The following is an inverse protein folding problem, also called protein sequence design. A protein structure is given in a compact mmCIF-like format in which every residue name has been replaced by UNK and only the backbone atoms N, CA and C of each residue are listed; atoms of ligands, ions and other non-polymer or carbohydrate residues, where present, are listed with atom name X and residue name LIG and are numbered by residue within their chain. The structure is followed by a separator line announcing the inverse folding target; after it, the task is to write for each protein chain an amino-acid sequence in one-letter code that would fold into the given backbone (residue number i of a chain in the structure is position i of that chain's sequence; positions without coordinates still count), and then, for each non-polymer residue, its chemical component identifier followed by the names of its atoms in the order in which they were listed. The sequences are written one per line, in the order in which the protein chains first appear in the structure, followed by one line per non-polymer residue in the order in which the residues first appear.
data_IF_794907950626
#
_entry.id   IF_794907950626
#
_cell.length_a   1.000
_cell.length_b   1.000
_cell.length_c   1.000
_cell.angle_alpha   90.00
_cell.angle_beta   90.00
_cell.angle_gamma   90.00
#
_symmetry.space_group_name_H-M   'P 1'
#
loop_
_entity.id
_entity.type
_entity.pdbx_description
1 polymer ?
#
# COMPACT_ATOMS: atom_id res chain seq x y z
N UNK A 1 -4.91 1.23 11.27
CA UNK A 1 -4.37 2.28 9.99
C UNK A 1 -4.09 1.48 8.47
N UNK A 2 -3.64 2.53 7.77
CA UNK A 2 -3.08 1.96 6.31
C UNK A 2 -1.91 1.62 5.73
N UNK A 3 -1.45 1.44 4.92
CA UNK A 3 -0.22 1.51 3.98
C UNK A 3 -0.47 1.50 2.77
N UNK A 4 0.20 2.48 2.19
CA UNK A 4 -0.24 2.62 0.69
C UNK A 4 1.27 2.81 0.08
N UNK A 5 2.18 2.32 -0.58
CA UNK A 5 3.14 1.75 -1.35
C UNK A 5 3.37 1.96 -2.39
N UNK A 6 3.93 3.20 -2.98
CA UNK A 6 3.87 3.69 -4.37
C UNK A 6 5.38 4.27 -4.92
N UNK A 7 5.72 3.37 -6.14
CA UNK A 7 6.72 4.44 -6.82
C UNK A 7 6.18 5.78 -7.06
N UNK A 8 7.15 6.45 -6.77
CA UNK A 8 6.78 7.74 -7.63
C UNK A 8 7.48 8.17 -8.74
N UNK A 9 8.51 7.72 -8.76
CA UNK A 9 9.26 7.52 -9.82
C UNK A 9 8.86 7.08 -11.54
N UNK A 10 7.58 5.74 -11.78
CA UNK A 10 7.51 5.88 -12.22
C UNK A 10 6.84 5.97 -13.66
N UNK A 11 7.52 6.31 -14.72
CA UNK A 11 7.07 6.84 -15.94
C UNK A 11 5.78 6.38 -16.69
N UNK A 12 5.21 7.65 -16.64
CA UNK A 12 3.81 7.36 -17.36
C UNK A 12 4.07 7.92 -18.52
N UNK A 13 4.21 7.10 -20.09
CA UNK A 13 4.11 7.18 -21.50
C UNK A 13 3.08 8.21 -22.10
N UNK A 14 2.30 8.74 -21.22
CA UNK A 14 1.26 9.39 -21.46
C UNK A 14 0.27 10.73 -20.90
N UNK A 15 0.75 10.69 -19.49
CA UNK A 15 0.84 11.72 -18.40
C UNK A 15 1.59 12.55 -17.60
N UNK A 16 1.35 12.97 -17.04
CA UNK A 16 2.64 13.91 -16.45
C UNK A 16 2.96 12.45 -15.09
N UNK A 17 4.31 12.08 -14.47
CA UNK A 17 4.15 11.10 -13.69
C UNK A 17 3.66 11.11 -12.70
N UNK A 18 3.32 10.28 -12.87
CA UNK A 18 1.90 9.60 -11.67
C UNK A 18 2.57 8.77 -10.51
N UNK A 19 2.42 8.93 -9.41
CA UNK A 19 3.20 7.51 -8.66
C UNK A 19 2.36 6.35 -8.45
N UNK A 20 3.18 5.06 -8.92
CA UNK A 20 2.43 3.85 -9.11
C UNK A 20 2.11 2.90 -8.12
N UNK A 21 0.91 2.52 -7.78
CA UNK A 21 0.77 2.12 -6.72
C UNK A 21 0.92 0.90 -6.85
N UNK A 22 1.89 0.13 -6.07
CA UNK A 22 2.01 -1.07 -5.84
C UNK A 22 1.74 -2.05 -4.57
N UNK A 23 1.20 -1.39 -3.66
CA UNK A 23 0.44 -2.07 -2.31
C UNK A 23 -0.72 -0.94 -1.77
N UNK A 24 -1.74 -1.55 -1.59
CA UNK A 24 -2.02 -0.95 -0.81
C UNK A 24 -2.99 -2.10 0.51
N UNK A 25 -2.87 -1.99 1.83
CA UNK A 25 -3.39 -2.37 2.92
C UNK A 25 -3.98 -1.96 4.03
N UNK A 26 -4.98 -2.35 4.00
CA UNK A 26 -6.39 -1.48 5.10
C UNK A 26 -6.15 -2.40 6.55
N UNK A 27 -6.87 -1.22 7.40
CA UNK A 27 -7.54 -1.79 8.76
C UNK A 27 -6.30 -2.94 9.30
N UNK A 28 -5.15 -2.27 9.50
CA UNK A 28 -3.85 -2.91 9.85
C UNK A 28 -4.04 -2.28 11.65
N UNK A 29 -4.32 -3.55 12.73
CA UNK A 29 -4.20 -3.29 14.13
C UNK A 29 -2.97 -2.17 14.61
N UNK A 30 -3.68 -1.09 15.49
CA UNK A 30 -2.48 -0.51 16.46
C UNK A 30 -1.77 -1.10 17.16
N UNK A 31 -1.98 -2.61 17.60
CA UNK A 31 -0.97 -3.50 18.55
C UNK A 31 -0.50 -3.80 17.22
N UNK A 32 -0.08 -4.08 16.34
CA UNK A 32 0.55 -4.56 14.96
C UNK A 32 1.67 -4.19 15.00
N UNK A 33 3.04 -4.11 15.13
CA UNK A 33 4.21 -3.55 15.15
C UNK A 33 4.84 -4.00 13.41
N UNK A 34 4.51 -4.48 12.78
CA UNK A 34 5.07 -4.68 11.64
C UNK A 34 3.74 -6.01 10.77
N UNK A 35 4.37 -6.21 9.08
CA UNK A 35 3.91 -6.89 8.46
C UNK A 35 4.93 -7.87 8.09
N UNK A 36 4.63 -9.52 8.38
CA UNK A 36 5.92 -10.43 7.83
C UNK A 36 6.22 -9.95 6.49
N UNK A 37 7.34 -10.47 6.74
CA UNK A 37 7.99 -10.66 4.41
C UNK A 37 7.10 -11.59 4.22
N UNK A 38 6.47 -11.20 3.30
CA UNK A 38 6.00 -12.03 1.85
C UNK A 38 4.40 -12.18 2.41
N UNK A 39 4.05 -11.39 2.78
CA UNK A 39 2.73 -11.51 3.83
C UNK A 39 1.54 -11.44 2.53
N UNK A 40 1.86 -10.61 1.64
CA UNK A 40 0.74 -10.50 0.72
C UNK A 40 -0.34 -12.00 -0.13
N UNK A 41 -1.07 -12.15 -0.28
CA UNK A 41 -2.23 -12.88 -0.14
C UNK A 41 -2.31 -14.19 1.30
N UNK A 42 -1.73 -14.04 2.02
CA UNK A 42 -1.58 -14.49 3.06
C UNK A 42 -2.22 -14.35 4.29
N UNK A 43 -3.11 -13.12 4.22
CA UNK A 43 -4.25 -12.64 5.66
C UNK A 43 -4.70 -14.19 5.93
N UNK A 44 -5.01 -14.96 4.86
CA UNK A 44 -5.61 -15.95 6.19
C UNK A 44 -4.86 -17.22 6.67
N UNK A 45 -3.42 -17.23 6.30
CA UNK A 45 -2.40 -18.77 6.97
C UNK A 45 -2.10 -18.36 7.69
N UNK A 46 -1.69 -16.35 7.75
CA UNK A 46 -0.89 -15.88 8.93
C UNK A 46 -2.06 -15.65 9.79
N UNK A 47 -3.46 -15.68 10.46
CA UNK A 47 -4.16 -15.69 11.35
C UNK A 47 -4.00 -14.82 12.26
N UNK A 48 -4.91 -14.63 13.62
CA UNK A 48 -4.88 -13.83 14.89
C UNK A 48 -4.93 -12.01 13.94
N UNK A 49 -4.38 -10.99 14.87
CA UNK A 49 -4.37 -9.85 14.11
C UNK A 49 -4.15 -9.75 12.76
N UNK A 50 -4.11 -10.59 12.16
CA UNK A 50 -3.33 -10.45 10.24
C UNK A 50 -4.81 -10.36 9.80
N UNK A 51 -5.73 -11.85 10.45
CA UNK A 51 -6.85 -11.72 9.91
C UNK A 51 -8.31 -11.04 9.54
N UNK A 52 -7.67 -9.82 10.33
CA UNK A 52 -8.93 -8.21 9.81
C UNK A 52 -7.83 -7.65 8.57
N UNK A 53 -6.90 -7.66 8.28
CA UNK A 53 -6.15 -6.72 7.54
C UNK A 53 -7.05 -6.72 6.28
N UNK A 54 -7.11 -6.20 5.67
CA UNK A 54 -7.44 -6.53 3.88
C UNK A 54 -6.51 -5.55 2.83
N UNK A 55 -6.57 -6.07 1.77
CA UNK A 55 -5.44 -5.66 0.73
C UNK A 55 -6.21 -4.83 -0.29
N UNK A 56 -5.95 -3.91 -0.92
CA UNK A 56 -6.36 -3.00 -1.91
C UNK A 56 -6.40 -3.48 -3.02
N UNK A 57 -6.79 -3.03 -3.95
CA UNK A 57 -6.53 -2.70 -5.93
C UNK A 57 -5.58 -2.01 -5.76
N UNK A 58 -4.06 -2.34 -6.14
CA UNK A 58 -2.87 -1.75 -7.14
C UNK A 58 -3.59 -1.28 -8.54
N UNK A 59 -2.44 -0.62 -8.84
CA UNK A 59 -2.67 -0.36 -10.61
C UNK A 59 -2.56 -0.84 -11.03
N UNK A 60 -2.12 -2.26 -10.98
CA UNK A 60 -2.60 -3.84 -12.41
C UNK A 60 -3.38 -4.36 -12.24
N UNK A 61 -4.64 -3.11 -11.07
CA UNK A 61 -6.04 -3.68 -11.30
C UNK A 61 -6.23 -4.90 -10.21
N UNK A 62 -5.36 -5.46 -9.51
CA UNK A 62 -5.51 -6.88 -8.77
C UNK A 62 -4.84 -6.64 -7.30
N UNK A 63 -5.54 -7.28 -6.54
CA UNK A 63 -5.24 -7.09 -4.86
C UNK A 63 -3.96 -7.30 -4.85
N UNK A 64 -3.83 -6.94 -3.41
CA UNK A 64 -2.30 -7.37 -2.75
C UNK A 64 -0.90 -6.51 -3.40
N UNK A 65 0.19 -7.27 -3.24
CA UNK A 65 1.19 -6.70 -3.80
C UNK A 65 1.57 -6.89 -4.67
N UNK A 66 1.74 -5.77 -6.16
CA UNK A 66 2.64 -6.05 -7.27
C UNK A 66 4.16 -5.55 -7.20
N UNK A 67 5.60 -6.13 -7.48
CA UNK A 67 6.22 -5.75 -7.68
C UNK A 67 6.06 -4.89 -8.95
N UNK A 68 7.02 -3.33 -8.68
CA UNK A 68 7.29 -2.88 -9.88
C UNK A 68 7.90 -3.30 -11.02
N UNK A 69 6.95 -2.95 -12.06
CA UNK A 69 8.28 -3.29 -13.55
C UNK A 69 9.18 -2.28 -13.57
N UNK A 70 10.16 -2.24 -13.13
CA UNK A 70 11.14 -1.12 -13.01
C UNK A 70 11.90 -1.37 -14.68
N UNK A 71 11.37 -0.25 -15.54
CA UNK A 71 12.32 -0.04 -16.66
C UNK A 71 13.63 0.81 -16.83
N UNK A 72 13.68 1.31 -15.77
CA UNK A 72 15.35 1.85 -15.26
C UNK A 72 15.59 1.80 -14.01
N UNK A 73 16.48 1.63 -13.46
CA UNK A 73 17.12 1.40 -11.93
C UNK A 73 17.07 3.07 -11.07
N UNK A 74 16.93 2.75 -9.88
CA UNK A 74 16.77 4.25 -9.35
C UNK A 74 15.57 4.59 -9.00
N UNK A 75 14.72 3.85 -9.00
CA UNK A 75 13.15 4.42 -8.97
C UNK A 75 12.90 4.73 -7.27
N UNK A 76 12.50 5.40 -6.65
CA UNK A 76 12.11 5.60 -5.28
C UNK A 76 11.05 5.16 -4.39
N UNK A 77 10.52 4.24 -3.67
CA UNK A 77 9.14 3.84 -3.29
C UNK A 77 9.41 4.49 -1.97
N UNK A 78 7.92 5.05 -2.11
CA UNK A 78 7.20 5.61 -0.81
C UNK A 78 6.27 5.02 0.09
N UNK A 79 6.50 4.36 0.97
CA UNK A 79 5.62 3.64 1.99
C UNK A 79 5.08 4.73 2.50
N UNK A 80 3.71 4.98 2.63
CA UNK A 80 3.36 6.03 3.20
C UNK A 80 2.19 5.36 4.28
N UNK A 81 2.51 5.22 5.92
CA UNK A 81 1.68 4.38 6.73
C UNK A 81 0.76 5.72 7.36
N UNK A 82 -0.76 5.43 7.34
CA UNK A 82 -1.80 6.62 7.90
C UNK A 82 -2.16 5.65 9.03
N UNK A 83 -2.68 6.84 9.84
CA UNK A 83 -3.94 6.46 11.03
C UNK A 83 -5.04 6.54 10.63
N UNK A 84 -6.40 5.92 11.06
CA UNK A 84 -7.12 5.98 10.38
C UNK A 84 -7.76 6.12 11.38
N UNK A 85 -9.19 6.83 11.67
CA UNK A 85 -9.98 6.83 12.66
C UNK A 85 -11.68 6.18 12.80
N UNK A 86 -11.22 5.13 11.69
CA UNK A 86 -12.25 4.14 11.40
C UNK A 86 -12.09 2.95 10.37
N UNK A 87 -12.49 2.01 10.05
CA UNK A 87 -12.26 0.89 9.33
C UNK A 87 -12.83 0.99 8.17
N UNK A 88 -12.08 0.99 7.04
CA UNK A 88 -11.83 0.68 5.68
C UNK A 88 -12.98 -0.54 4.96
N UNK A 89 -13.77 -0.07 4.05
CA UNK A 89 -14.31 -0.79 3.47
C UNK A 89 -13.44 -0.59 2.19
N UNK A 90 -13.05 -1.87 1.82
CA UNK A 90 -12.26 -1.67 -0.03
C UNK A 90 -13.17 -2.30 -0.49
N UNK A 91 -12.88 -1.48 -1.98
CA UNK A 91 -13.81 -2.38 -3.09
C UNK A 91 -12.80 -2.57 -4.25
N UNK A 92 -13.36 -3.02 -5.07
CA UNK A 92 -12.05 -3.11 -6.34
C UNK A 92 -12.17 -2.33 -7.50
N UNK A 93 -11.85 -0.88 -6.99
CA UNK A 93 -11.07 0.22 -7.66
C UNK A 93 -9.71 0.24 -6.99
N UNK A 94 -8.68 1.30 -7.55
CA UNK A 94 -7.27 1.06 -6.75
C UNK A 94 -7.61 2.61 -6.15
N UNK A 95 -7.25 2.24 -4.67
CA UNK A 95 -7.77 3.49 -3.98
C UNK A 95 -6.27 4.01 -3.10
N UNK A 96 -5.68 4.64 -4.09
CA UNK A 96 -4.76 5.35 -3.41
C UNK A 96 -5.72 6.78 -3.18
N UNK A 97 -6.29 7.21 -3.36
CA UNK A 97 -7.39 8.55 -3.10
C UNK A 97 -8.20 8.49 -1.76
N UNK A 98 -7.19 9.34 -0.87
CA UNK A 98 -8.24 10.40 0.04
C UNK A 98 -8.79 9.03 1.36
N UNK A 99 -7.79 8.60 2.22
CA UNK A 99 -8.40 8.31 2.95
C UNK A 99 -8.58 9.39 4.54
N UNK A 100 -9.82 9.47 5.10
CA UNK A 100 -9.93 10.42 6.17
C UNK A 100 -8.55 10.27 7.16
N UNK A 101 -8.18 11.30 7.39
CA UNK A 101 -6.93 11.09 7.81
C UNK A 101 -6.18 12.00 8.50
N UNK A 102 -6.02 12.10 10.29
CA UNK A 102 -5.40 12.33 11.20
C UNK A 102 -4.42 12.35 10.74
N UNK A 103 -2.94 13.20 9.92
CA UNK A 103 -1.86 13.06 9.46
C UNK A 103 -0.74 12.28 10.61
N UNK A 104 -0.03 11.12 9.74
CA UNK A 104 1.04 11.09 9.92
C UNK A 104 1.19 10.17 8.63
N UNK A 105 2.51 11.03 7.90
CA UNK A 105 3.42 10.68 7.00
C UNK A 105 5.01 10.26 7.28
N UNK A 106 4.63 9.08 7.30
CA UNK A 106 6.70 8.35 7.41
C UNK A 106 6.84 8.12 5.75
N UNK A 107 7.74 8.86 5.75
CA UNK A 107 8.91 8.49 4.10
C UNK A 107 9.78 8.20 4.48
N UNK A 108 10.04 6.48 4.01
CA UNK A 108 11.34 5.69 4.53
C UNK A 108 12.20 6.06 3.31
N UNK A 109 13.04 6.51 3.15
CA UNK A 109 14.01 6.67 1.76
C UNK A 109 15.19 5.53 1.81
N UNK A 110 15.11 4.44 1.28
CA UNK A 110 16.37 3.38 1.21
C UNK A 110 17.50 4.32 0.84
N UNK A 111 18.45 4.30 1.31
CA UNK A 111 19.79 4.71 1.17
C UNK A 111 20.61 3.65 -0.31
#
# INVERSE_FOLDING_TARGET
MALVVEDIDAPDPSDPVKPWTCWVVANIPPTLKGLPEGFSGKEEEVGGDYACLKEGHNDYKVPGWRGPKLPSHGHRFQFRLFALDEQLKLGNKVSSKSYPCTHAILTLSTN
#
